data_IF_144732627542
#
_entry.id   IF_144732627542
#
_cell.length_a   1.000
_cell.length_b   1.000
_cell.length_c   1.000
_cell.angle_alpha   90.00
_cell.angle_beta   90.00
_cell.angle_gamma   90.00
#
_symmetry.space_group_name_H-M   'P 1'
#
loop_
_entity.id
_entity.type
_entity.pdbx_description
1 polymer ?
#
# COMPACT_ATOMS: atom_id res chain seq x y z
N UNK A 1 -11.11 21.16 10.25
CA UNK A 1 -10.29 20.76 10.80
C UNK A 1 -10.55 19.07 10.40
N UNK A 2 -11.12 18.47 11.15
CA UNK A 2 -12.05 16.87 10.63
C UNK A 2 -11.96 16.68 9.17
N UNK A 3 -12.93 17.62 8.71
CA UNK A 3 -13.40 17.42 6.69
C UNK A 3 -12.12 17.38 5.82
N UNK A 4 -11.61 18.56 6.68
CA UNK A 4 -9.75 18.82 5.46
C UNK A 4 -9.50 17.61 5.81
N UNK A 5 -9.02 17.02 6.57
CA UNK A 5 -8.13 15.52 7.11
C UNK A 5 -8.84 14.76 6.45
N UNK A 6 -10.10 14.42 6.43
CA UNK A 6 -10.36 13.45 5.52
C UNK A 6 -10.41 13.86 4.53
N UNK A 7 -10.81 14.65 3.53
CA UNK A 7 -10.30 15.08 2.45
C UNK A 7 -9.27 14.77 2.06
N UNK A 8 -8.10 14.99 2.85
CA UNK A 8 -6.17 15.31 2.27
C UNK A 8 -5.88 13.75 2.58
N UNK A 9 -6.45 12.99 3.60
CA UNK A 9 -6.06 11.63 3.80
C UNK A 9 -6.51 10.85 2.98
N UNK A 10 -7.69 10.70 2.10
CA UNK A 10 -8.38 9.26 1.21
C UNK A 10 -7.84 9.92 -0.48
N UNK A 11 -7.43 11.38 -0.16
CA UNK A 11 -6.89 11.89 -1.78
C UNK A 11 -5.00 11.38 -1.46
N UNK A 12 -4.67 11.06 -0.52
CA UNK A 12 -3.20 11.27 -0.66
C UNK A 12 -2.14 12.01 -0.59
N UNK A 13 -3.03 12.95 -0.15
CA UNK A 13 -2.84 15.02 0.56
C UNK A 13 -2.91 15.12 -1.57
N UNK A 14 -4.11 14.84 -2.01
CA UNK A 14 -4.50 15.19 -3.35
C UNK A 14 -3.46 14.32 -4.35
N UNK A 15 -2.65 13.54 -4.13
CA UNK A 15 -2.09 13.08 -5.24
C UNK A 15 -2.84 12.05 -5.77
N UNK A 16 -3.90 10.99 -5.31
CA UNK A 16 -4.65 10.06 -6.02
C UNK A 16 -5.47 10.39 -6.91
N UNK A 17 -6.06 9.23 -7.50
CA UNK A 17 -7.16 9.48 -9.12
C UNK A 17 -8.31 10.12 -8.41
N UNK A 18 -8.55 10.02 -6.98
CA UNK A 18 -9.99 10.71 -6.93
C UNK A 18 -10.17 12.00 -6.55
N UNK A 19 -8.87 12.54 -6.85
CA UNK A 19 -8.48 14.00 -6.69
C UNK A 19 -9.39 14.82 -8.16
N UNK A 20 -10.31 15.36 -7.69
CA UNK A 20 -11.02 16.30 -8.61
C UNK A 20 -10.95 17.57 -8.82
N UNK A 21 -11.27 18.42 -9.34
CA UNK A 21 -11.26 20.32 -9.46
C UNK A 21 -12.26 20.10 -8.08
N UNK A 22 -13.42 19.42 -7.97
CA UNK A 22 -14.23 19.88 -7.05
C UNK A 22 -13.57 19.97 -5.75
N UNK A 23 -13.30 18.22 -5.42
CA UNK A 23 -12.26 18.36 -3.57
C UNK A 23 -11.37 19.60 -3.87
N UNK A 24 -10.51 19.60 -5.05
CA UNK A 24 -9.93 21.13 -4.77
C UNK A 24 -10.58 22.36 -4.06
N UNK A 25 -11.46 22.66 -4.62
CA UNK A 25 -12.22 23.99 -4.25
C UNK A 25 -13.09 23.83 -2.80
N UNK A 26 -13.53 22.39 -2.60
CA UNK A 26 -13.90 22.15 -1.54
C UNK A 26 -12.71 22.72 -0.05
N UNK A 27 -11.90 21.87 -1.15
CA UNK A 27 -10.32 21.86 0.43
C UNK A 27 -9.67 23.20 0.53
N UNK A 28 -10.01 24.27 -0.81
CA UNK A 28 -9.91 25.77 -0.48
C UNK A 28 -10.70 26.57 0.33
N UNK A 29 -11.83 26.55 0.06
CA UNK A 29 -13.37 27.02 1.05
C UNK A 29 -12.65 26.63 2.64
N UNK A 30 -12.25 25.21 2.61
CA UNK A 30 -12.29 24.81 3.95
C UNK A 30 -10.52 25.61 5.08
N UNK A 31 -9.94 25.88 3.70
CA UNK A 31 -9.19 26.46 4.15
C UNK A 31 -9.09 28.16 4.52
N UNK A 32 -9.67 28.77 3.73
CA UNK A 32 -10.35 30.00 3.86
C UNK A 32 -11.15 30.48 5.13
N UNK A 33 -12.28 29.59 5.06
CA UNK A 33 -13.58 30.07 6.03
C UNK A 33 -13.34 29.35 7.63
N UNK A 34 -12.23 28.86 7.45
CA UNK A 34 -11.82 28.32 8.34
C UNK A 34 -10.44 28.18 9.49
N UNK A 35 -9.79 29.25 8.81
CA UNK A 35 -8.24 28.86 8.78
C UNK A 35 -7.50 28.29 9.19
N UNK A 36 -7.93 27.06 8.23
CA UNK A 36 -7.23 25.65 8.72
C UNK A 36 -5.52 25.77 7.87
N UNK A 37 -4.82 25.00 8.70
CA UNK A 37 -3.77 25.06 7.98
C UNK A 37 -3.32 23.53 6.98
N UNK A 38 -2.71 23.48 6.28
CA UNK A 38 -2.49 22.61 4.86
C UNK A 38 -1.39 21.55 5.64
N UNK A 39 -0.44 22.45 5.78
CA UNK A 39 1.07 22.28 6.42
C UNK A 39 1.18 21.28 7.56
N UNK A 40 0.33 22.11 8.31
CA UNK A 40 0.36 21.70 10.14
C UNK A 40 -0.23 20.62 9.81
N UNK A 41 -1.51 20.15 8.99
CA UNK A 41 -2.29 18.85 8.91
C UNK A 41 -1.30 17.83 8.48
N UNK A 42 -0.46 18.22 7.24
CA UNK A 42 0.29 17.23 6.37
C UNK A 42 1.53 16.94 7.46
N UNK A 43 1.83 17.36 8.69
CA UNK A 43 2.99 17.41 9.77
C UNK A 43 2.27 16.32 10.72
N UNK A 44 1.78 16.54 10.64
CA UNK A 44 0.98 15.69 12.13
C UNK A 44 0.38 14.46 11.09
N UNK A 45 0.30 14.55 10.12
CA UNK A 45 -0.43 13.11 9.71
C UNK A 45 0.74 12.24 8.99
N UNK A 46 1.88 12.38 8.45
CA UNK A 46 2.83 12.23 7.87
C UNK A 46 3.99 12.45 8.19
N UNK A 47 4.21 13.00 8.66
CA UNK A 47 5.82 14.27 9.24
C UNK A 47 6.25 13.35 10.60
N UNK A 48 4.95 13.57 11.61
CA UNK A 48 5.46 13.08 13.10
C UNK A 48 5.74 11.57 13.10
N UNK A 49 6.96 10.93 12.28
CA UNK A 49 7.00 9.35 13.10
C UNK A 49 8.28 9.19 13.57
N UNK A 50 7.41 7.85 14.49
CA UNK A 50 9.18 8.05 15.71
C UNK A 50 10.11 7.51 15.29
N UNK A 51 11.80 7.69 15.54
CA UNK A 51 12.87 7.83 15.11
C UNK A 51 13.09 5.74 14.88
N UNK A 52 12.12 4.96 15.76
CA UNK A 52 11.77 3.73 15.99
C UNK A 52 11.47 2.79 14.61
N UNK A 53 10.11 3.67 14.48
CA UNK A 53 9.34 3.33 12.83
C UNK A 53 10.35 3.84 11.86
N UNK A 54 11.19 4.91 11.40
CA UNK A 54 11.89 5.15 10.60
C UNK A 54 13.39 4.13 10.21
N UNK A 55 13.87 3.45 11.85
CA UNK A 55 14.25 2.33 11.44
C UNK A 55 14.20 0.97 11.53
N UNK A 56 12.91 0.75 11.45
CA UNK A 56 12.09 -0.08 11.09
C UNK A 56 11.77 -0.10 10.01
N UNK A 57 11.62 1.17 9.34
CA UNK A 57 11.46 1.15 7.68
C UNK A 57 12.76 0.91 7.01
N UNK A 58 13.77 1.56 7.46
CA UNK A 58 14.98 1.17 6.75
C UNK A 58 15.31 -0.66 6.45
N UNK A 59 14.91 -1.35 7.60
CA UNK A 59 15.45 -2.59 7.71
C UNK A 59 14.33 -3.28 6.85
N UNK A 60 12.66 -2.79 6.68
CA UNK A 60 11.31 -3.33 5.86
C UNK A 60 11.82 -2.92 4.39
N UNK A 61 12.36 -2.05 3.92
CA UNK A 61 13.25 -1.46 2.70
C UNK A 61 14.43 -2.35 2.07
N UNK A 62 15.50 -2.69 3.10
CA UNK A 62 16.61 -3.49 2.52
C UNK A 62 15.53 -5.41 2.45
N UNK A 63 14.15 -5.56 2.61
CA UNK A 63 13.19 -6.69 2.51
C UNK A 63 13.15 -6.43 0.49
N UNK A 64 13.10 -5.50 0.39
CA UNK A 64 12.84 -5.05 -1.03
C UNK A 64 12.80 -5.96 -2.26
N UNK A 65 11.52 -6.37 -2.91
CA UNK A 65 12.46 -7.43 -3.82
C UNK A 65 11.05 -6.77 -5.18
N UNK A 66 11.57 -7.06 -6.26
CA UNK A 66 10.83 -6.75 -7.65
C UNK A 66 10.82 -8.21 -8.10
N UNK A 67 9.70 -8.76 -9.15
CA UNK A 67 9.47 -9.46 -10.08
C UNK A 67 10.40 -9.40 -11.10
N UNK A 68 10.72 -10.63 -11.38
CA UNK A 68 11.67 -10.83 -12.56
C UNK A 68 11.03 -10.29 -13.98
N UNK A 69 9.82 -10.01 -14.29
CA UNK A 69 9.30 -9.49 -15.38
C UNK A 69 8.88 -7.63 -15.12
N UNK A 70 9.57 -7.07 -13.86
CA UNK A 70 9.20 -5.96 -13.09
C UNK A 70 8.17 -5.11 -13.42
N UNK A 71 6.81 -5.87 -13.03
CA UNK A 71 5.71 -5.99 -12.86
C UNK A 71 4.80 -5.63 -11.17
N UNK A 72 5.45 -6.21 -10.87
CA UNK A 72 5.06 -6.45 -9.25
C UNK A 72 6.51 -6.19 -8.31
N UNK A 73 6.50 -5.82 -7.35
CA UNK A 73 7.34 -5.63 -6.08
C UNK A 73 6.52 -5.83 -4.54
N UNK A 74 7.25 -6.37 -3.64
CA UNK A 74 7.27 -6.41 -2.54
C UNK A 74 8.28 -6.90 -0.80
N UNK A 75 7.53 -6.03 0.18
CA UNK A 75 8.62 -6.01 0.96
C UNK A 75 7.65 -6.79 2.08
N UNK A 76 8.46 -7.03 3.21
CA UNK A 76 8.36 -7.84 4.10
C UNK A 76 8.61 -7.41 5.73
N UNK A 77 7.48 -7.49 6.34
CA UNK A 77 7.95 -7.54 7.67
C UNK A 77 7.33 -8.26 8.76
N UNK A 78 8.35 -9.18 9.52
CA UNK A 78 8.50 -9.95 10.25
C UNK A 78 8.24 -10.35 11.45
N UNK A 79 7.98 -11.01 12.40
CA UNK A 79 8.28 -10.54 13.99
C UNK A 79 8.83 -10.25 14.20
N UNK A 80 10.11 -10.88 13.83
CA UNK A 80 11.39 -10.66 14.58
C UNK A 80 12.25 -8.91 14.55
N UNK A 81 11.79 -8.61 13.24
CA UNK A 81 11.84 -7.08 13.24
C UNK A 81 10.89 -6.52 14.01
N UNK A 82 9.41 -6.90 14.26
CA UNK A 82 9.06 -6.22 15.45
C UNK A 82 8.90 -5.63 16.54
N UNK A 83 9.40 -7.34 17.13
CA UNK A 83 10.43 -7.24 18.48
C UNK A 83 11.69 -6.50 18.38
N UNK A 84 12.14 -6.13 17.65
CA UNK A 84 13.12 -5.55 17.96
C UNK A 84 13.04 -3.81 17.52
N UNK A 85 11.78 -3.41 17.07
CA UNK A 85 11.53 -2.06 17.19
C UNK A 85 10.12 -2.07 17.69
N UNK A 86 9.92 -1.19 19.09
CA UNK A 86 8.38 -0.81 19.73
C UNK A 86 7.59 0.02 18.95
N UNK A 87 7.20 -0.45 17.62
CA UNK A 87 6.44 0.53 16.54
C UNK A 87 5.13 0.12 16.73
N UNK A 88 4.11 1.08 17.09
CA UNK A 88 3.11 1.14 17.01
C UNK A 88 2.30 0.71 15.47
N UNK A 89 1.61 -0.42 15.33
CA UNK A 89 0.98 -1.22 13.99
C UNK A 89 0.61 0.04 13.13
N UNK A 90 0.19 1.23 13.67
CA UNK A 90 -0.30 2.19 12.65
C UNK A 90 0.77 2.93 12.08
N UNK A 91 1.71 2.94 12.57
CA UNK A 91 3.04 3.23 11.92
C UNK A 91 3.73 2.89 10.67
N UNK A 92 3.29 1.60 10.54
CA UNK A 92 3.66 0.95 9.55
C UNK A 92 2.63 0.56 8.28
N UNK A 93 1.13 0.97 8.67
CA UNK A 93 0.57 0.91 7.53
C UNK A 93 0.96 1.44 5.97
N UNK A 94 1.47 2.58 5.81
CA UNK A 94 2.25 3.02 4.77
C UNK A 94 3.39 2.42 4.01
N UNK A 95 4.12 1.11 4.72
CA UNK A 95 4.87 1.42 3.89
C UNK A 95 4.99 0.35 2.70
N UNK A 96 3.84 0.03 2.47
CA UNK A 96 3.58 -0.75 1.06
C UNK A 96 3.19 0.33 0.17
N UNK A 97 3.61 1.98 0.35
CA UNK A 97 3.37 2.28 -0.86
C UNK A 97 5.13 2.73 -1.22
N UNK A 98 6.00 2.42 -0.52
CA UNK A 98 7.54 1.96 -1.17
C UNK A 98 7.67 1.11 -2.15
N UNK A 99 6.50 -0.15 -2.18
CA UNK A 99 6.85 -1.27 -2.58
C UNK A 99 6.47 -0.51 -4.50
N UNK A 100 4.90 0.09 -4.02
CA UNK A 100 4.34 0.44 -5.56
C UNK A 100 5.08 1.81 -5.92
N UNK A 101 5.84 2.47 -4.88
CA UNK A 101 6.51 3.51 -6.07
C UNK A 101 7.58 3.52 -7.15
N UNK A 102 7.75 2.54 -7.22
CA UNK A 102 9.41 2.06 -8.04
C UNK A 102 8.48 2.35 -9.35
N UNK A 103 9.56 2.75 -10.35
CA UNK A 103 8.83 2.86 -11.60
C UNK A 103 8.73 1.71 -12.47
N UNK A 104 7.62 1.93 -12.91
CA UNK A 104 7.74 0.28 -14.00
C UNK A 104 6.73 -0.54 -13.55
N UNK A 105 6.65 -0.60 -12.05
CA UNK A 105 5.86 -1.19 -11.03
C UNK A 105 4.73 -0.88 -11.11
N UNK A 106 3.43 -2.07 -11.31
CA UNK A 106 1.84 -1.89 -11.58
C UNK A 106 1.37 -2.56 -9.76
N UNK A 107 1.77 -3.23 -9.68
CA UNK A 107 1.29 -3.86 -8.03
C UNK A 107 2.39 -3.90 -7.08
N UNK A 108 2.18 -3.31 -6.03
CA UNK A 108 2.90 -3.27 -4.80
C UNK A 108 2.43 -4.19 -3.92
N UNK A 109 2.99 -5.19 -3.47
CA UNK A 109 2.42 -5.73 -1.89
C UNK A 109 3.34 -5.77 -0.88
N UNK A 110 2.65 -5.68 0.14
CA UNK A 110 3.93 -5.72 1.77
C UNK A 110 3.10 -7.19 2.48
N UNK A 111 3.95 -7.68 3.09
CA UNK A 111 3.36 -9.04 3.89
C UNK A 111 3.88 -8.54 5.54
N UNK A 112 2.91 -8.71 6.24
CA UNK A 112 3.25 -8.09 7.65
C UNK A 112 2.50 -9.46 8.84
N UNK A 113 3.75 -10.27 9.33
CA UNK A 113 3.31 -10.69 10.44
C UNK A 113 3.13 -10.40 11.41
N UNK A 114 1.41 -10.35 11.68
CA UNK A 114 0.99 -9.70 13.07
C UNK A 114 1.46 -10.04 13.85
N UNK A 115 1.05 -11.72 14.00
CA UNK A 115 1.56 -12.52 15.25
C UNK A 115 2.38 -13.54 14.32
N UNK A 116 2.51 -14.85 15.23
CA UNK A 116 3.06 -16.00 14.72
C UNK A 116 2.00 -16.83 13.55
N UNK A 117 2.45 -17.17 12.65
CA UNK A 117 1.40 -17.80 11.98
C UNK A 117 -0.21 -17.27 11.03
N UNK A 118 -0.36 -15.88 11.53
CA UNK A 118 -1.12 -15.04 11.30
C UNK A 118 -0.22 -13.59 10.34
N UNK A 119 -0.43 -13.78 9.04
CA UNK A 119 0.35 -12.55 7.82
C UNK A 119 -0.61 -11.81 7.23
N UNK A 120 -1.14 -10.51 7.43
CA UNK A 120 -1.56 -9.32 7.14
C UNK A 120 -1.02 -8.92 5.92
N UNK A 121 -1.59 -8.98 4.55
CA UNK A 121 -1.05 -8.57 3.02
C UNK A 121 -1.72 -7.16 2.98
N UNK A 122 -0.93 -6.15 2.55
CA UNK A 122 -1.03 -4.99 1.66
C UNK A 122 -1.05 -5.11 0.63
N UNK A 123 -1.99 -4.35 -0.35
CA UNK A 123 -1.98 -4.60 -1.75
C UNK A 123 -1.96 -3.18 -2.43
N UNK A 124 -1.90 -2.41 -3.21
CA UNK A 124 -1.71 -1.10 -4.35
C UNK A 124 -1.04 -1.77 -5.22
N UNK A 125 -2.17 -0.73 -6.19
CA UNK A 125 -1.70 -1.11 -7.86
C UNK A 125 -1.50 0.85 -8.20
N UNK A 126 -0.86 0.69 -9.50
CA UNK A 126 -0.49 2.22 -10.09
C UNK A 126 -1.67 3.21 -10.95
N UNK A 127 -2.62 1.30 -11.83
CA UNK A 127 -2.65 2.46 -13.04
C UNK A 127 -4.47 1.37 -13.74
N UNK A 128 -3.93 0.17 -13.96
CA UNK A 128 -5.16 -0.75 -14.39
C UNK A 128 -5.10 -1.87 -13.42
N UNK A 129 -4.63 -2.62 -12.98
CA UNK A 129 -4.72 -3.71 -11.65
C UNK A 129 -5.60 -3.44 -10.60
N UNK A 130 -6.85 -4.46 -10.58
CA UNK A 130 -7.92 -3.72 -9.48
C UNK A 130 -7.95 -5.20 -7.82
N UNK A 131 -6.84 -4.44 -7.39
CA UNK A 131 -5.97 -5.38 -6.24
C UNK A 131 -7.46 -5.76 -5.34
N UNK A 132 -8.16 -5.06 -5.34
CA UNK A 132 -9.64 -5.70 -4.57
C UNK A 132 -9.82 -7.02 -4.38
N UNK A 133 -9.87 -7.45 -6.35
CA UNK A 133 -9.98 -8.45 -6.57
C UNK A 133 -9.03 -9.45 -6.04
N UNK A 134 -7.83 -9.46 -6.40
CA UNK A 134 -6.46 -10.09 -5.81
C UNK A 134 -7.08 -10.11 -4.29
N UNK A 135 -6.93 -9.36 -3.80
CA UNK A 135 -6.85 -9.29 -2.10
C UNK A 135 -8.45 -10.34 -2.03
N UNK A 136 -9.45 -10.38 -2.57
CA UNK A 136 -10.63 -11.22 -2.42
C UNK A 136 -10.49 -12.46 -2.56
N UNK A 137 -9.73 -12.80 -3.50
CA UNK A 137 -9.13 -14.04 -3.49
C UNK A 137 -8.69 -15.36 -2.11
N UNK A 138 -8.35 -14.35 -1.34
CA UNK A 138 -7.69 -14.59 -0.13
C UNK A 138 -8.47 -14.07 1.04
N UNK A 139 -9.86 -13.77 0.34
CA UNK A 139 -10.88 -13.77 1.88
C UNK A 139 -10.53 -12.19 2.10
N UNK A 140 -10.26 -11.41 1.24
CA UNK A 140 -10.05 -9.65 1.71
C UNK A 140 -10.64 -9.00 1.02
N UNK A 141 -10.35 -7.46 0.40
CA UNK A 141 -10.99 -6.26 0.14
C UNK A 141 -10.66 -5.05 0.30
N UNK A 142 -10.80 -4.60 -0.23
CA UNK A 142 -11.18 -3.28 -0.35
C UNK A 142 -10.99 -2.75 -1.78
N UNK A 143 -10.35 -1.20 -1.87
CA UNK A 143 -10.97 -0.39 -3.17
C UNK A 143 -9.70 -0.86 -4.52
N UNK A 144 -10.23 -0.85 -5.97
CA UNK A 144 -9.29 -1.16 -6.75
C UNK A 144 -7.82 -0.47 -6.72
N UNK A 145 -7.34 0.38 -6.41
CA UNK A 145 -6.17 0.84 -6.10
C UNK A 145 -5.22 0.00 -4.78
N UNK A 146 -6.29 -0.08 -3.55
CA UNK A 146 -5.96 -0.07 -2.22
C UNK A 146 -6.49 -1.17 -1.53
N UNK A 147 -5.96 -2.39 -1.27
CA UNK A 147 -6.84 -3.49 -0.71
C UNK A 147 -5.80 -4.04 0.40
N UNK A 148 -6.68 -5.00 1.27
CA UNK A 148 -5.86 -5.98 2.24
C UNK A 148 -7.06 -7.36 2.46
N UNK A 149 -5.80 -8.16 2.83
CA UNK A 149 -6.34 -9.83 3.28
C UNK A 149 -5.48 -10.17 4.56
N UNK A 150 -6.51 -11.20 5.62
CA UNK A 150 -5.20 -11.82 6.05
C UNK A 150 -5.05 -13.55 5.81
N UNK A 151 -4.34 -14.28 6.26
CA UNK A 151 -3.87 -14.79 5.78
C UNK A 151 -3.34 -15.83 6.96
N UNK A 152 -3.85 -17.20 6.80
CA UNK A 152 -3.13 -17.76 7.98
C UNK A 152 -1.99 -19.12 7.55
N UNK A 153 -0.71 -18.94 7.95
CA UNK A 153 0.07 -20.05 7.74
C UNK A 153 1.75 -19.26 8.35
N UNK A 154 2.76 -20.27 7.30
CA UNK A 154 4.01 -19.51 7.82
C UNK A 154 4.24 -18.12 6.74
N UNK A 155 5.18 -17.35 7.41
CA UNK A 155 5.06 -16.14 6.52
C UNK A 155 6.03 -16.31 5.20
N UNK A 156 6.68 -17.25 4.97
CA UNK A 156 7.24 -18.31 3.59
C UNK A 156 6.57 -18.72 2.94
N UNK A 157 5.38 -19.42 3.45
CA UNK A 157 4.39 -20.23 2.63
C UNK A 157 3.36 -19.00 2.14
N UNK A 158 3.10 -18.19 2.79
CA UNK A 158 2.19 -16.72 2.52
C UNK A 158 2.37 -16.21 1.32
N UNK A 159 3.93 -16.01 1.25
CA UNK A 159 4.80 -15.27 0.36
C UNK A 159 5.04 -16.00 -0.29
N UNK A 160 5.45 -17.23 -0.84
CA UNK A 160 5.41 -18.11 -2.01
C UNK A 160 4.11 -18.72 -2.65
N UNK A 161 2.72 -18.74 -1.98
CA UNK A 161 1.73 -18.58 -2.45
C UNK A 161 1.00 -17.24 -2.87
N UNK A 162 1.10 -16.30 -2.26
CA UNK A 162 0.25 -14.71 -3.02
C UNK A 162 1.22 -14.64 -4.46
N UNK A 163 2.63 -14.56 -4.15
CA UNK A 163 3.66 -14.01 -5.35
C UNK A 163 3.17 -14.93 -6.62
N UNK A 164 3.14 -16.41 -6.26
CA UNK A 164 2.93 -17.79 -7.43
C UNK A 164 1.16 -17.22 -7.78
N UNK A 165 0.17 -16.66 -6.99
CA UNK A 165 -0.89 -16.28 -7.72
C UNK A 165 -0.76 -14.45 -8.59
N UNK A 166 -0.11 -13.76 -7.89
CA UNK A 166 0.35 -12.88 -8.97
C UNK A 166 1.03 -12.67 -9.81
N UNK A 167 1.93 -14.22 -10.33
CA UNK A 167 2.46 -14.31 -11.30
C UNK A 167 1.80 -14.56 -12.40
N UNK A 168 0.72 -15.67 -11.88
CA UNK A 168 0.09 -16.50 -12.88
C UNK A 168 -1.32 -15.39 -13.25
N UNK A 169 -1.69 -14.79 -13.14
CA UNK A 169 -2.66 -13.46 -13.27
C UNK A 169 -1.83 -12.62 -14.01
N UNK A 170 -1.00 -12.29 -14.13
CA UNK A 170 -0.10 -11.54 -14.79
C UNK A 170 0.62 -12.45 -15.93
N UNK A 171 0.76 -13.76 -15.89
CA UNK A 171 1.01 -14.61 -17.36
C UNK A 171 -0.08 -14.57 -18.38
N UNK A 172 -1.71 -14.83 -17.12
CA UNK A 172 -2.39 -15.17 -18.42
C UNK A 172 -3.56 -13.70 -18.54
N UNK A 173 -3.18 -12.73 -18.18
CA UNK A 173 -3.55 -10.83 -18.90
C UNK A 173 -2.46 -10.62 -19.75
N UNK A 174 -1.04 -11.23 -20.04
CA UNK A 174 -0.38 -10.88 -20.72
C UNK A 174 -1.02 -11.99 -22.11
N UNK A 175 -1.16 -12.70 -22.26
CA UNK A 175 -1.76 -13.83 -23.59
C UNK A 175 -2.80 -13.08 -24.37
N UNK A 176 -3.95 -12.11 -23.35
CA UNK A 176 -4.93 -10.94 -24.02
C UNK A 176 -4.69 -10.28 -24.74
N UNK A 177 -2.97 -9.49 -24.43
CA UNK A 177 -2.78 -8.35 -25.33
C UNK A 177 -2.27 -8.54 -26.51
N UNK A 178 -1.43 -9.84 -26.75
CA UNK A 178 -1.09 -10.67 -27.83
C UNK A 178 -1.92 -11.36 -28.98
N UNK A 179 -3.03 -11.90 -28.44
CA UNK A 179 -4.60 -12.22 -29.17
C UNK A 179 -5.14 -11.05 -30.00
N UNK A 180 -5.24 -9.83 -29.56
CA UNK A 180 -5.80 -8.34 -30.07
C UNK A 180 -4.43 -7.98 -31.07
N UNK A 181 -3.05 -8.33 -31.51
CA UNK A 181 -2.19 -8.25 -32.17
C UNK A 181 -1.69 -8.72 -33.11
N UNK A 182 -2.33 -9.87 -33.11
CA UNK A 182 -2.15 -11.29 -34.22
C UNK A 182 -2.97 -11.14 -35.05
#
# INVERSE_FOLDING_TARGET
>A
MAIYTAISTDTGFFRFSNTTGETLSLASKLVDEYGISPSLIAERVYEEKSFESICLLAEVLSTLQVSKDNRFSWMVLSQEMLEKYPVEQEETENFVNYASSIRGIEVGLFFKEIKPGEIKVSWRSKATVDVSRLASHFGGGGHARAAGCSITGSLYEVIDEVLSFVQDYFLQNNNDLKDILA
#
